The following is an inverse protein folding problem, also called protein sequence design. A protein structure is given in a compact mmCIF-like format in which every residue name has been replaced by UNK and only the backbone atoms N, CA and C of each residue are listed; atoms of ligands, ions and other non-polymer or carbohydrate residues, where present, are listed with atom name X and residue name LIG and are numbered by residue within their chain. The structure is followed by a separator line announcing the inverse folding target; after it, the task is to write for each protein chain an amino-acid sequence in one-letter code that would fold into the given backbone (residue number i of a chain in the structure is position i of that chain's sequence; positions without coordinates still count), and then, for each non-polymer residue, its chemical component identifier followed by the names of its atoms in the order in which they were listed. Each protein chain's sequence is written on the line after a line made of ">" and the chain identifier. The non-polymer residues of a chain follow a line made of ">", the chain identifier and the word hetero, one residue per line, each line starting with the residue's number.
data_IF_612412940757
#
_entry.id   IF_612412940757
#
_cell.length_a   1.000
_cell.length_b   1.000
_cell.length_c   1.000
_cell.angle_alpha   90.00
_cell.angle_beta   90.00
_cell.angle_gamma   90.00
#
_symmetry.space_group_name_H-M   'P 1'
#
loop_
_entity.id
_entity.type
_entity.pdbx_description
1 polymer ?
#
# COMPACT_ATOMS: atom_id res chain seq x y z
N UNK A 1 11.59 0.27 12.39
CA UNK A 1 9.78 0.35 12.90
C UNK A 1 8.49 0.49 11.81
N UNK A 2 8.33 -0.37 11.45
CA UNK A 2 6.66 -0.38 10.46
C UNK A 2 6.25 0.70 10.62
N UNK A 3 5.76 1.09 9.04
CA UNK A 3 4.49 2.26 8.92
C UNK A 3 3.64 1.71 9.35
N UNK A 4 2.45 2.45 10.68
CA UNK A 4 1.14 2.12 11.26
C UNK A 4 0.49 2.45 10.15
N UNK A 5 -1.30 2.52 10.10
CA UNK A 5 -1.81 2.78 9.27
C UNK A 5 -2.69 4.26 9.29
N UNK A 6 -3.04 5.19 8.75
CA UNK A 6 -3.34 6.51 9.18
C UNK A 6 -5.11 6.60 9.24
N UNK A 7 -5.53 5.26 8.22
CA UNK A 7 -7.51 5.25 8.64
C UNK A 7 -7.90 4.83 9.88
N UNK A 8 -8.82 6.09 10.49
CA UNK A 8 -9.59 5.99 12.10
C UNK A 8 -9.48 4.62 12.22
N UNK A 9 -9.21 3.93 13.74
CA UNK A 9 -9.47 2.44 14.13
C UNK A 9 -8.67 1.75 13.14
N UNK A 10 -8.10 1.49 12.38
CA UNK A 10 -7.04 0.42 11.93
C UNK A 10 -6.34 0.14 12.87
N UNK A 11 -5.99 -1.04 12.70
CA UNK A 11 -4.92 -1.70 13.92
C UNK A 11 -3.67 -2.24 13.07
N UNK A 12 -3.58 -1.91 11.80
CA UNK A 12 -2.64 -2.91 10.77
C UNK A 12 -1.44 -2.04 11.25
N UNK A 13 -0.22 -2.95 11.02
CA UNK A 13 1.35 -2.92 12.04
C UNK A 13 1.33 -2.11 13.65
N UNK A 14 0.23 -2.08 14.02
CA UNK A 14 0.34 -1.77 15.41
C UNK A 14 0.31 -3.15 16.22
N UNK A 15 1.04 -2.97 17.60
CA UNK A 15 1.94 -3.86 18.53
C UNK A 15 0.94 -5.57 18.49
N UNK A 16 -0.44 -5.44 18.43
CA UNK A 16 -1.62 -6.54 18.41
C UNK A 16 -2.24 -6.82 17.25
N UNK A 17 -1.96 -5.68 16.38
CA UNK A 17 -2.41 -5.67 14.81
C UNK A 17 -2.17 -6.60 13.80
N UNK A 18 -2.45 -7.35 12.88
CA UNK A 18 -2.19 -7.60 12.14
C UNK A 18 -1.21 -6.86 11.38
N UNK A 19 -0.22 -8.06 10.44
CA UNK A 19 1.01 -7.27 9.88
C UNK A 19 0.55 -6.84 8.41
N UNK A 20 0.56 -5.98 7.56
CA UNK A 20 -0.33 -5.48 6.37
C UNK A 20 0.64 -4.68 5.54
N UNK A 21 0.77 -4.86 4.29
CA UNK A 21 1.19 -3.97 2.96
C UNK A 21 0.87 -2.28 3.45
N UNK A 22 2.01 -1.51 3.52
CA UNK A 22 1.44 0.11 3.77
C UNK A 22 2.14 0.84 2.51
N UNK A 23 0.89 1.83 1.98
CA UNK A 23 1.59 2.37 0.51
C UNK A 23 1.47 4.12 0.86
N UNK A 24 2.19 4.59 0.17
CA UNK A 24 2.27 5.91 0.23
C UNK A 24 1.52 6.30 -0.34
N UNK A 25 1.32 7.67 -0.13
CA UNK A 25 -0.03 8.72 -0.76
C UNK A 25 0.42 9.09 -2.26
N UNK A 26 -0.27 8.77 -3.31
CA UNK A 26 0.61 9.05 -4.54
C UNK A 26 0.49 10.69 -4.79
N UNK A 27 1.76 10.85 -5.74
CA UNK A 27 2.41 12.25 -6.08
C UNK A 27 1.18 12.65 -6.92
N UNK A 28 0.29 12.21 -7.94
CA UNK A 28 -0.38 12.81 -8.66
C UNK A 28 -1.67 13.11 -7.22
N UNK A 29 -1.92 14.76 -8.03
CA UNK A 29 -2.84 15.35 -6.71
C UNK A 29 -4.85 14.49 -7.24
N UNK A 30 -4.87 14.77 -8.46
CA UNK A 30 -6.24 14.11 -8.57
C UNK A 30 -6.55 12.83 -7.59
N UNK A 31 -5.67 11.56 -7.34
CA UNK A 31 -5.26 10.43 -7.30
C UNK A 31 -5.44 10.70 -5.35
N UNK A 32 -4.26 11.60 -5.24
CA UNK A 32 -4.11 12.28 -3.74
C UNK A 32 -5.65 12.64 -2.84
N UNK A 33 -6.27 13.64 -4.16
CA UNK A 33 -7.44 14.22 -3.83
C UNK A 33 -8.78 13.12 -3.15
N UNK A 34 -8.84 12.10 -4.38
CA UNK A 34 -9.52 10.74 -3.72
C UNK A 34 -9.26 9.98 -2.92
N UNK A 35 -8.19 10.13 -2.88
CA UNK A 35 -8.11 9.04 -1.31
C UNK A 35 -7.77 9.43 0.17
N UNK A 36 -7.85 11.52 0.13
CA UNK A 36 -8.11 12.08 1.36
C UNK A 36 -9.22 12.15 1.33
N UNK A 37 -10.39 12.04 0.50
CA UNK A 37 -11.76 12.00 -0.02
C UNK A 37 -12.41 10.69 0.45
N UNK A 38 -11.92 9.60 0.63
CA UNK A 38 -12.37 8.12 0.81
C UNK A 38 -11.78 8.29 2.87
N UNK A 39 -10.55 8.89 3.13
CA UNK A 39 -10.25 8.56 4.54
C UNK A 39 -11.10 9.79 5.80
N UNK A 40 -11.71 9.17 6.36
CA UNK A 40 -13.35 9.87 7.25
C UNK A 40 -12.42 10.77 8.52
N UNK A 41 -11.35 11.89 7.70
CA UNK A 41 -10.62 12.48 9.20
C UNK A 41 -10.71 13.71 8.21
N UNK A 42 -11.30 14.89 8.82
CA UNK A 42 -10.89 15.84 7.90
C UNK A 42 -9.94 16.89 8.07
N UNK A 43 -9.00 16.60 9.47
CA UNK A 43 -7.56 17.37 10.43
C UNK A 43 -6.34 16.17 9.81
N UNK A 44 -6.28 15.27 8.85
CA UNK A 44 -5.52 14.27 8.70
C UNK A 44 -4.09 15.31 7.20
N UNK A 45 -3.02 15.76 8.42
CA UNK A 45 -1.63 16.51 7.59
C UNK A 45 -1.06 15.31 7.06
N UNK A 46 -0.83 14.87 5.65
CA UNK A 46 -0.17 13.65 4.79
C UNK A 46 1.06 14.40 5.35
N UNK A 47 2.02 13.52 6.11
CA UNK A 47 3.43 13.55 5.82
C UNK A 47 3.84 12.69 4.97
N UNK A 48 5.79 12.67 5.35
CA UNK A 48 6.11 11.38 4.19
C UNK A 48 6.00 10.07 5.54
N UNK A 49 5.58 10.31 6.60
CA UNK A 49 5.51 8.44 7.34
C UNK A 49 3.65 8.47 6.78
N UNK A 50 2.65 9.28 6.54
CA UNK A 50 1.36 9.04 6.47
C UNK A 50 1.44 7.77 5.08
N UNK A 51 0.90 6.64 5.64
CA UNK A 51 0.52 5.62 4.82
C UNK A 51 -0.61 5.04 5.52
N UNK A 52 -1.70 4.47 4.14
CA UNK A 52 -3.11 3.19 4.19
C UNK A 52 -2.62 2.17 3.97
N UNK A 53 -3.39 0.99 4.47
CA UNK A 53 -2.50 -0.25 4.39
C UNK A 53 -3.43 -0.67 3.43
N UNK A 54 -3.17 -2.35 2.51
CA UNK A 54 -3.46 -2.80 2.17
C UNK A 54 -5.22 -3.34 1.88
N UNK A 55 -5.76 -3.58 3.80
CA UNK A 55 -7.09 -3.97 4.32
C UNK A 55 -8.13 -2.33 3.57
N UNK A 56 -7.57 -1.50 3.19
CA UNK A 56 -8.72 -0.32 2.63
C UNK A 56 -8.18 0.10 1.17
N UNK A 57 -8.20 -0.91 0.06
CA UNK A 57 -7.74 -0.66 -0.94
C UNK A 57 -8.78 -2.11 -1.68
N UNK A 58 -9.12 -1.95 -2.88
CA UNK A 58 -9.90 -3.04 -3.07
C UNK A 58 -9.04 -3.54 -3.77
N UNK A 59 -9.11 -4.92 -4.08
CA UNK A 59 -8.55 -6.28 -4.10
C UNK A 59 -8.05 -5.93 -5.92
N UNK A 60 -8.63 -5.55 -6.55
CA UNK A 60 -8.50 -5.29 -7.81
C UNK A 60 -7.45 -4.15 -8.51
N UNK A 61 -7.60 -3.15 -6.68
CA UNK A 61 -6.67 -1.92 -6.93
C UNK A 61 -5.38 -1.88 -6.72
N UNK A 62 -5.00 -2.98 -6.39
CA UNK A 62 -3.26 -3.86 -5.82
C UNK A 62 -2.47 -4.13 -7.07
N UNK A 63 -1.52 -4.19 -7.56
CA UNK A 63 -0.65 -4.86 -8.33
C UNK A 63 0.46 -4.98 -7.85
N UNK A 64 0.67 -6.83 -7.51
CA UNK A 64 1.47 -7.41 -6.59
C UNK A 64 2.47 -8.00 -8.19
N UNK A 65 3.48 -7.25 -8.03
CA UNK A 65 4.80 -7.66 -8.85
C UNK A 65 6.14 -8.38 -7.70
N UNK A 66 6.17 -9.27 -8.48
CA UNK A 66 7.53 -10.47 -7.95
C UNK A 66 8.68 -9.89 -8.92
N UNK A 67 9.78 -9.56 -8.12
CA UNK A 67 10.90 -9.62 -9.58
C UNK A 67 12.08 -10.77 -8.78
N UNK A 68 12.61 -11.63 -9.84
CA UNK A 68 13.46 -12.98 -9.14
C UNK A 68 14.96 -12.55 -10.12
N UNK A 69 16.01 -11.94 -9.92
CA UNK A 69 17.36 -11.99 -10.15
C UNK A 69 18.34 -13.17 -10.34
N UNK A 70 18.48 -13.52 -11.04
CA UNK A 70 19.73 -15.09 -11.58
C UNK A 70 20.92 -14.12 -11.66
N UNK A 71 21.72 -14.25 -10.76
CA UNK A 71 23.04 -13.98 -10.36
C UNK A 71 23.88 -14.54 -11.50
N UNK A 72 23.73 -15.95 -12.20
CA UNK A 72 24.49 -16.47 -13.14
C UNK A 72 23.82 -15.92 -14.32
N UNK A 73 22.86 -15.87 -14.28
CA UNK A 73 22.50 -15.91 -16.22
C UNK A 73 22.16 -14.15 -16.49
N UNK A 74 22.00 -13.10 -15.38
CA UNK A 74 21.55 -11.91 -15.06
C UNK A 74 20.44 -11.56 -15.97
N UNK A 75 19.27 -12.83 -15.83
CA UNK A 75 17.88 -12.64 -16.20
C UNK A 75 17.13 -12.01 -14.90
N UNK A 76 16.16 -11.13 -15.31
CA UNK A 76 15.42 -10.68 -14.23
C UNK A 76 13.63 -11.06 -14.86
N UNK A 77 13.66 -11.90 -13.80
CA UNK A 77 12.29 -12.82 -14.18
C UNK A 77 11.07 -11.80 -13.41
N UNK A 78 10.34 -11.40 -14.46
CA UNK A 78 9.27 -10.76 -13.90
C UNK A 78 7.56 -11.85 -13.71
N UNK A 79 7.22 -11.51 -12.18
CA UNK A 79 5.66 -12.51 -12.54
C UNK A 79 4.71 -11.38 -11.42
N UNK A 80 3.84 -11.47 -12.68
CA UNK A 80 2.43 -10.92 -12.57
C UNK A 80 1.50 -11.76 -11.76
N UNK A 81 0.73 -12.27 -10.85
CA UNK A 81 0.03 -13.19 -10.48
C UNK A 81 -1.09 -12.63 -10.95
N UNK A 82 -1.45 -13.09 -12.17
CA UNK A 82 -2.89 -13.64 -13.01
C UNK A 82 -4.32 -13.95 -11.92
N UNK A 83 -4.97 -13.26 -11.92
CA UNK A 83 -6.17 -13.69 -10.71
C UNK A 83 -6.37 -15.20 -12.08
N UNK A 84 -6.67 -16.31 -10.87
CA UNK A 84 -7.53 -17.59 -11.31
C UNK A 84 -8.92 -16.95 -11.77
N UNK A 85 -9.13 -17.45 -12.94
CA UNK A 85 -10.48 -17.39 -13.75
C UNK A 85 -11.18 -18.37 -12.72
#
# INVERSE_FOLDING_TARGET
>A
MPYKCCVPNCVGNYGKGPKVHVFSFPLNESCRKRWLNAIPRSDLVITKYTRVCNLHSAEDSIIWESTFHDEKTDYVIQLQQTEKA
#
